data_IF_440049922952
#
_entry.id   IF_440049922952
#
_cell.length_a   1.000
_cell.length_b   1.000
_cell.length_c   1.000
_cell.angle_alpha   90.00
_cell.angle_beta   90.00
_cell.angle_gamma   90.00
#
_symmetry.space_group_name_H-M   'P 1'
#
loop_
_entity.id
_entity.type
_entity.pdbx_description
1 polymer ?
#
# COMPACT_ATOMS: atom_id res chain seq x y z
N UNK A 1 66.51 -36.98 -40.44
CA UNK A 1 64.57 -37.10 -39.98
C UNK A 1 64.06 -36.44 -39.00
N UNK A 2 64.79 -37.01 -37.60
CA UNK A 2 64.39 -36.76 -36.46
C UNK A 2 64.29 -34.65 -36.66
N UNK A 3 65.42 -34.19 -36.67
CA UNK A 3 65.89 -32.96 -36.39
C UNK A 3 64.73 -32.01 -38.19
N UNK A 4 64.41 -32.39 -38.89
CA UNK A 4 63.41 -31.70 -39.85
C UNK A 4 62.24 -31.48 -39.51
N UNK A 5 61.62 -32.97 -38.81
CA UNK A 5 60.25 -32.83 -37.92
C UNK A 5 60.22 -31.90 -37.40
N UNK A 6 61.33 -31.47 -35.78
CA UNK A 6 61.04 -30.55 -35.12
C UNK A 6 60.69 -29.62 -35.69
N UNK A 7 61.92 -28.94 -36.92
CA UNK A 7 61.54 -27.69 -37.51
C UNK A 7 59.89 -27.61 -37.83
N UNK A 8 59.46 -28.70 -38.35
CA UNK A 8 58.09 -28.61 -39.21
C UNK A 8 57.12 -27.86 -38.10
N UNK A 9 57.42 -28.70 -36.93
CA UNK A 9 56.49 -28.19 -36.05
C UNK A 9 56.46 -27.10 -35.19
N UNK A 10 57.69 -26.69 -34.92
CA UNK A 10 57.79 -25.57 -34.40
C UNK A 10 57.35 -24.05 -35.49
N UNK A 11 57.25 -24.26 -36.25
CA UNK A 11 57.10 -23.52 -37.87
C UNK A 11 55.29 -23.24 -37.76
N UNK A 12 54.72 -24.76 -37.46
CA UNK A 12 53.23 -24.27 -37.55
C UNK A 12 52.92 -23.95 -35.86
N UNK A 13 53.68 -23.88 -34.66
CA UNK A 13 52.98 -23.20 -33.33
C UNK A 13 53.33 -21.64 -33.37
N UNK A 14 54.39 -21.25 -34.32
CA UNK A 14 54.50 -19.62 -34.32
C UNK A 14 53.57 -19.62 -35.43
N UNK A 15 52.78 -19.57 -36.15
CA UNK A 15 51.47 -19.60 -37.20
C UNK A 15 49.74 -19.77 -36.04
N UNK A 16 50.20 -20.25 -34.87
CA UNK A 16 48.72 -19.94 -34.20
C UNK A 16 49.03 -19.04 -33.12
N UNK A 17 50.12 -17.90 -32.96
CA UNK A 17 50.31 -17.38 -31.69
C UNK A 17 50.20 -16.11 -32.55
N UNK A 18 50.22 -15.77 -33.91
CA UNK A 18 49.86 -14.48 -34.38
C UNK A 18 48.36 -14.23 -35.42
N UNK A 19 47.49 -15.03 -35.03
CA UNK A 19 46.18 -14.80 -35.19
C UNK A 19 45.19 -13.92 -34.72
N UNK A 20 45.35 -13.05 -33.94
CA UNK A 20 44.85 -11.98 -33.49
C UNK A 20 45.02 -10.14 -33.14
N UNK A 21 44.86 -10.17 -35.02
CA UNK A 21 45.03 -8.58 -35.06
C UNK A 21 44.53 -8.78 -36.48
N UNK A 22 43.41 -7.06 -36.25
CA UNK A 22 43.37 -7.05 -37.91
C UNK A 22 41.94 -8.05 -38.49
N UNK A 23 40.61 -7.84 -37.82
CA UNK A 23 39.42 -7.05 -38.62
C UNK A 23 38.65 -7.31 -37.47
N UNK A 24 38.20 -6.16 -36.99
CA UNK A 24 36.93 -6.07 -36.04
C UNK A 24 36.04 -4.79 -36.01
N UNK A 25 36.92 -3.90 -37.37
CA UNK A 25 36.07 -2.37 -37.84
C UNK A 25 35.20 -2.90 -38.90
N UNK A 26 34.19 -3.95 -38.88
CA UNK A 26 33.30 -3.83 -39.70
C UNK A 26 31.88 -4.51 -39.31
N UNK A 27 31.93 -4.47 -37.97
CA UNK A 27 30.63 -4.78 -37.11
C UNK A 27 30.43 -3.39 -36.07
N UNK A 28 30.54 -2.42 -36.52
CA UNK A 28 30.38 -1.34 -35.44
C UNK A 28 29.57 -0.39 -36.33
N UNK A 29 29.41 -0.40 -37.48
CA UNK A 29 28.98 0.40 -38.83
C UNK A 29 27.86 -0.35 -39.22
N UNK A 30 26.76 -0.84 -38.54
CA UNK A 30 25.91 -1.39 -39.05
C UNK A 30 24.53 -1.64 -37.50
N UNK A 31 25.06 -0.83 -36.71
CA UNK A 31 23.84 -1.11 -35.59
C UNK A 31 23.65 0.22 -35.55
N UNK A 32 23.04 0.97 -36.82
CA UNK A 32 22.41 2.18 -36.48
C UNK A 32 20.74 1.64 -37.16
N UNK A 33 20.25 1.88 -36.08
CA UNK A 33 18.65 1.27 -36.80
C UNK A 33 18.38 0.07 -36.09
N UNK A 34 18.20 0.19 -34.48
CA UNK A 34 16.83 -0.61 -33.85
C UNK A 34 16.20 0.18 -32.60
N UNK A 35 15.78 1.05 -32.79
CA UNK A 35 15.22 1.92 -31.55
C UNK A 35 14.82 0.09 -31.07
N UNK A 36 14.81 0.40 -29.30
CA UNK A 36 14.59 0.09 -28.41
C UNK A 36 15.25 0.25 -27.24
N UNK A 37 15.36 1.49 -27.15
CA UNK A 37 16.06 2.34 -25.32
C UNK A 37 14.77 1.70 -24.88
N UNK A 38 14.45 1.36 -23.67
CA UNK A 38 13.11 1.74 -23.10
C UNK A 38 13.18 3.41 -22.10
N UNK A 39 12.38 3.81 -22.85
CA UNK A 39 12.07 5.12 -22.53
C UNK A 39 11.73 5.37 -20.50
N UNK A 40 12.24 5.84 -20.06
CA UNK A 40 12.37 5.90 -18.38
C UNK A 40 13.08 4.48 -17.94
N UNK A 41 14.16 5.38 -17.80
CA UNK A 41 15.38 5.01 -16.66
C UNK A 41 15.23 6.02 -15.86
N UNK A 42 14.28 6.44 -14.77
CA UNK A 42 14.60 7.79 -14.05
C UNK A 42 15.47 7.30 -13.13
N UNK A 43 16.74 8.20 -13.16
CA UNK A 43 17.31 8.04 -12.07
C UNK A 43 17.41 8.92 -10.55
N UNK A 44 16.31 7.62 -10.13
CA UNK A 44 16.39 7.95 -8.88
C UNK A 44 17.64 8.42 -7.60
N UNK A 45 17.74 9.43 -7.43
CA UNK A 45 18.42 9.75 -6.37
C UNK A 45 18.58 9.04 -4.91
N UNK A 46 19.70 8.32 -4.35
CA UNK A 46 19.75 7.61 -3.62
C UNK A 46 18.83 8.04 -1.85
N UNK A 47 18.23 9.34 -2.10
CA UNK A 47 18.20 9.86 -1.09
C UNK A 47 16.29 10.17 -1.26
N UNK A 48 16.05 10.23 -2.60
CA UNK A 48 14.63 9.83 -3.00
C UNK A 48 14.20 7.99 -3.31
N UNK A 49 15.30 7.04 -3.57
CA UNK A 49 15.26 5.98 -3.07
C UNK A 49 14.58 5.59 -1.65
N UNK A 50 15.07 6.67 -1.07
CA UNK A 50 15.27 6.03 0.61
C UNK A 50 13.44 6.83 1.06
N UNK A 51 13.35 8.29 0.26
CA UNK A 51 12.28 8.72 0.62
C UNK A 51 11.07 7.07 0.47
N UNK A 52 11.21 7.00 -0.85
CA UNK A 52 10.11 5.49 -1.18
C UNK A 52 10.00 4.53 -0.13
N UNK A 53 11.42 4.32 0.46
CA UNK A 53 11.45 3.25 1.37
C UNK A 53 11.28 3.39 2.93
N UNK A 54 10.84 4.75 3.04
CA UNK A 54 9.79 5.24 4.50
C UNK A 54 8.51 5.25 4.84
N UNK A 55 7.77 5.03 3.80
CA UNK A 55 6.45 5.16 3.48
C UNK A 55 5.66 3.32 3.45
N UNK A 56 4.70 3.17 4.30
CA UNK A 56 3.97 1.79 4.29
C UNK A 56 2.75 2.32 3.62
N UNK A 57 2.28 1.77 2.40
CA UNK A 57 1.00 1.65 2.28
C UNK A 57 -0.11 1.31 3.08
N UNK A 58 -1.34 1.62 3.47
CA UNK A 58 -2.16 0.64 4.43
C UNK A 58 -3.87 1.17 3.94
N UNK A 59 -4.45 0.48 4.07
CA UNK A 59 -5.95 0.49 3.71
C UNK A 59 -6.86 0.90 4.89
N UNK A 60 -7.60 1.97 4.77
CA UNK A 60 -8.60 2.82 5.56
C UNK A 60 -10.03 2.72 5.04
N UNK A 61 -10.97 2.29 6.09
CA UNK A 61 -12.63 2.46 5.54
C UNK A 61 -13.24 3.49 6.40
N UNK A 62 -13.93 3.73 5.48
CA UNK A 62 -14.30 5.40 5.65
C UNK A 62 -15.93 4.75 5.28
N UNK A 63 -16.81 6.14 5.42
CA UNK A 63 -18.17 5.78 5.11
C UNK A 63 -18.14 6.21 3.53
N UNK A 64 -18.81 6.11 2.68
CA UNK A 64 -19.54 6.71 1.57
C UNK A 64 -20.39 8.04 1.80
N UNK A 65 -20.85 8.70 0.92
CA UNK A 65 -21.93 10.03 1.18
C UNK A 65 -22.96 9.46 1.78
N UNK A 66 -23.50 8.46 1.12
CA UNK A 66 -25.16 7.72 1.82
C UNK A 66 -24.81 7.38 3.25
N UNK A 67 -23.96 6.95 3.50
CA UNK A 67 -23.96 6.63 4.95
C UNK A 67 -24.16 4.92 5.04
N UNK A 68 -23.87 4.27 4.19
CA UNK A 68 -24.65 2.80 4.10
C UNK A 68 -23.65 1.48 3.70
N UNK A 69 -22.44 2.33 2.93
CA UNK A 69 -21.25 1.55 2.19
C UNK A 69 -19.89 2.06 2.82
N UNK A 70 -18.63 1.18 2.81
CA UNK A 70 -17.79 1.13 3.54
C UNK A 70 -16.97 1.49 2.41
N UNK A 71 -16.25 2.25 1.69
CA UNK A 71 -15.55 2.89 0.73
C UNK A 71 -13.71 2.94 1.43
N UNK A 72 -12.55 1.92 0.76
CA UNK A 72 -11.15 1.66 1.24
C UNK A 72 -10.61 2.98 0.58
N UNK A 73 -10.34 3.38 1.25
CA UNK A 73 -8.72 4.61 0.87
C UNK A 73 -7.98 4.09 1.06
N UNK A 74 -6.74 4.63 0.49
CA UNK A 74 -5.30 4.25 0.84
C UNK A 74 -4.69 5.15 1.30
N UNK A 75 -3.83 5.01 1.99
CA UNK A 75 -3.17 5.92 2.68
C UNK A 75 -1.44 5.26 3.05
N UNK A 76 -0.47 6.41 2.81
CA UNK A 76 0.77 5.81 3.49
C UNK A 76 0.99 6.49 4.55
N UNK A 77 1.45 5.71 5.54
CA UNK A 77 2.10 5.77 6.64
C UNK A 77 3.51 5.83 6.80
N UNK A 78 4.29 6.45 7.90
CA UNK A 78 5.65 6.05 8.13
C UNK A 78 5.89 4.30 8.55
N UNK A 79 6.94 4.14 7.63
CA UNK A 79 7.44 2.80 7.95
C UNK A 79 8.26 2.42 8.93
N UNK A 80 8.79 3.62 9.89
CA UNK A 80 9.45 3.35 11.22
C UNK A 80 8.18 3.11 12.35
N UNK A 81 7.35 3.53 11.97
CA UNK A 81 5.49 3.34 13.13
C UNK A 81 5.27 1.97 12.63
N UNK A 82 5.60 0.98 11.22
CA UNK A 82 4.83 0.08 10.83
C UNK A 82 6.07 -1.20 11.15
N UNK A 83 6.79 -0.47 11.36
CA UNK A 83 8.18 -1.99 11.79
C UNK A 83 8.22 -2.31 13.23
N UNK A 84 7.19 -1.87 14.39
CA UNK A 84 7.39 -1.93 15.66
C UNK A 84 6.34 -3.38 16.35
N UNK A 85 5.40 -3.76 14.72
CA UNK A 85 4.98 -5.26 15.36
C UNK A 85 3.36 -5.13 14.70
N UNK A 86 2.87 -5.79 14.82
CA UNK A 86 1.46 -5.89 14.17
C UNK A 86 0.37 -5.08 14.97
N UNK A 87 0.50 -4.95 16.63
CA UNK A 87 -0.14 -4.40 17.72
C UNK A 87 0.28 -2.70 17.61
N UNK A 88 1.35 -2.41 17.14
CA UNK A 88 1.13 -1.17 16.99
C UNK A 88 1.04 -0.04 16.01
N UNK A 89 1.39 -1.08 14.46
CA UNK A 89 0.37 -1.12 13.23
C UNK A 89 -0.94 -0.78 13.35
N UNK A 90 -1.78 -2.11 14.10
CA UNK A 90 -3.23 -2.03 14.64
C UNK A 90 -3.58 -0.48 15.54
N UNK A 91 -2.66 -0.15 15.91
CA UNK A 91 -2.81 1.25 16.88
C UNK A 91 -3.24 2.19 16.01
N UNK A 92 -1.48 2.11 14.91
CA UNK A 92 -1.89 3.81 14.52
C UNK A 92 -3.06 3.35 13.06
N UNK A 93 -3.57 2.42 12.37
CA UNK A 93 -4.46 2.53 11.97
C UNK A 93 -5.92 3.32 12.38
N UNK A 94 -5.75 2.77 13.77
CA UNK A 94 -6.99 3.41 14.21
C UNK A 94 -6.95 4.70 14.72
N UNK A 95 -5.91 5.41 15.05
CA UNK A 95 -5.49 6.68 15.20
C UNK A 95 -5.58 7.00 13.66
N UNK A 96 -5.74 6.21 12.66
CA UNK A 96 -5.52 7.38 11.18
C UNK A 96 -7.05 7.03 11.27
N UNK A 97 -7.82 6.21 11.53
CA UNK A 97 -9.53 6.35 11.27
C UNK A 97 -10.23 7.22 12.37
N UNK A 98 -9.41 7.49 13.64
CA UNK A 98 -9.92 8.29 13.92
C UNK A 98 -9.38 10.00 13.53
N UNK A 99 -8.84 10.42 13.12
CA UNK A 99 -8.15 11.60 11.92
C UNK A 99 -9.18 11.37 11.05
N UNK A 100 -9.71 10.80 10.85
CA UNK A 100 -10.97 11.11 9.68
C UNK A 100 -10.44 10.61 7.74
N UNK A 101 -11.28 10.48 7.05
CA UNK A 101 -10.86 10.28 5.74
C UNK A 101 -10.09 11.52 5.30
N UNK A 102 -9.24 11.41 3.91
CA UNK A 102 -8.55 12.15 3.11
C UNK A 102 -8.89 12.73 1.97
N UNK A 103 -10.21 11.58 1.49
CA UNK A 103 -10.85 12.04 0.76
C UNK A 103 -12.12 12.43 0.66
N UNK A 104 -12.23 13.66 -0.41
CA UNK A 104 -13.44 14.74 0.17
C UNK A 104 -14.99 14.23 0.20
N UNK A 105 -14.99 13.08 -0.65
CA UNK A 105 -16.27 12.36 -1.01
C UNK A 105 -16.47 11.43 0.09
N UNK A 106 -15.75 11.03 0.91
CA UNK A 106 -15.48 10.04 2.19
C UNK A 106 -15.65 10.65 3.35
N UNK A 107 -17.02 10.47 4.28
CA UNK A 107 -17.41 10.16 5.44
C UNK A 107 -16.46 9.72 6.42
N UNK A 108 -15.73 11.21 7.46
CA UNK A 108 -15.66 9.43 9.01
C UNK A 108 -16.45 9.03 9.42
N UNK A 109 -15.99 8.13 10.07
CA UNK A 109 -16.97 6.93 10.11
C UNK A 109 -16.98 7.31 12.04
N UNK A 110 -15.70 7.61 13.13
CA UNK A 110 -15.43 7.73 14.21
C UNK A 110 -16.06 9.06 14.53
N UNK A 111 -16.66 8.87 15.70
CA UNK A 111 -16.96 10.15 16.42
C UNK A 111 -16.32 11.13 16.47
N UNK A 112 -16.91 12.39 16.53
CA UNK A 112 -15.88 13.71 17.54
C UNK A 112 -15.74 13.42 18.43
N UNK A 113 -14.20 13.30 19.10
CA UNK A 113 -13.63 13.24 20.37
C UNK A 113 -13.24 12.01 20.93
N UNK A 114 -13.54 11.16 20.07
CA UNK A 114 -13.24 9.50 20.43
C UNK A 114 -11.84 9.75 19.62
N UNK A 115 -11.02 8.50 20.83
CA UNK A 115 -9.73 8.42 20.68
C UNK A 115 -9.45 7.25 20.89
N UNK A 116 -8.22 6.41 20.25
CA UNK A 116 -7.57 5.30 21.26
C UNK A 116 -7.34 5.33 22.71
N UNK A 117 -7.83 4.90 23.57
CA UNK A 117 -7.29 5.09 24.90
C UNK A 117 -6.07 4.55 25.27
N UNK A 118 -5.93 3.18 24.92
CA UNK A 118 -4.79 2.01 24.73
C UNK A 118 -3.96 1.20 23.95
N UNK A 119 -3.01 1.29 23.92
CA UNK A 119 -2.13 0.37 22.83
C UNK A 119 -3.21 -1.00 22.48
N UNK A 120 -3.29 -1.41 21.36
CA UNK A 120 -3.90 -2.50 21.14
C UNK A 120 -3.39 -3.47 21.66
N UNK A 121 -4.02 -4.53 21.48
CA UNK A 121 -3.55 -6.25 22.17
C UNK A 121 -4.12 -7.03 20.99
N UNK A 122 -3.52 -8.32 20.67
CA UNK A 122 -3.48 -8.98 19.57
C UNK A 122 -3.34 -10.35 20.38
N UNK A 123 -4.69 -10.76 20.73
CA UNK A 123 -5.00 -12.65 21.81
C UNK A 123 -6.03 -13.34 20.14
N UNK A 124 -5.10 -14.63 20.20
CA UNK A 124 -5.96 -15.56 19.28
C UNK A 124 -6.37 -14.94 18.17
N UNK A 125 -6.06 -14.22 17.42
CA UNK A 125 -6.36 -13.25 16.21
C UNK A 125 -7.01 -12.26 16.34
N UNK A 126 -7.32 -11.83 17.13
CA UNK A 126 -8.55 -11.03 17.64
C UNK A 126 -7.72 -10.17 18.49
N UNK A 127 -8.33 -8.76 17.62
CA UNK A 127 -7.33 -7.46 18.17
C UNK A 127 -8.51 -6.51 19.53
N UNK A 128 -8.23 -6.07 20.43
CA UNK A 128 -8.72 -5.71 21.15
C UNK A 128 -8.44 -4.02 21.59
N UNK A 129 -9.71 -3.46 20.92
CA UNK A 129 -9.36 -1.97 20.72
C UNK A 129 -10.17 -1.54 22.03
N UNK A 130 -9.47 -0.47 22.73
CA UNK A 130 -10.17 0.17 23.86
C UNK A 130 -10.21 1.47 23.63
N UNK A 131 -11.54 2.10 23.70
CA UNK A 131 -11.29 3.50 23.20
C UNK A 131 -12.33 3.93 24.27
N UNK A 132 -11.94 5.86 23.76
CA UNK A 132 -12.38 6.26 25.24
C UNK A 132 -13.86 6.73 24.76
N UNK A 133 -14.88 7.21 26.06
CA UNK A 133 -16.03 7.01 25.95
C UNK A 133 -16.91 7.58 24.97
N UNK A 134 -16.23 8.75 24.22
CA UNK A 134 -16.69 9.82 23.74
C UNK A 134 -17.15 8.78 22.44
N UNK A 135 -16.54 7.89 22.04
CA UNK A 135 -16.67 6.61 20.88
C UNK A 135 -18.41 6.21 20.64
N UNK A 136 -18.42 6.12 22.39
CA UNK A 136 -20.34 5.73 22.21
C UNK A 136 -20.62 7.23 22.56
N UNK A 137 -20.71 7.96 23.76
CA UNK A 137 -21.04 9.41 23.89
C UNK A 137 -21.69 10.20 22.69
N UNK A 138 -20.54 10.21 22.35
CA UNK A 138 -21.00 11.32 20.57
C UNK A 138 -21.12 10.31 19.60
N UNK A 139 -21.19 9.10 19.63
CA UNK A 139 -22.01 8.89 18.31
C UNK A 139 -23.82 9.33 17.90
N UNK A 140 -24.01 9.10 16.53
CA UNK A 140 -25.42 9.96 16.35
C UNK A 140 -26.81 9.03 17.01
N UNK A 141 -26.08 7.45 16.69
CA UNK A 141 -26.81 6.03 16.91
C UNK A 141 -27.51 5.81 15.68
N UNK A 142 -28.30 5.26 15.86
CA UNK A 142 -29.17 3.88 14.94
C UNK A 142 -28.14 3.29 14.02
N UNK A 143 -28.86 2.03 13.43
CA UNK A 143 -27.99 0.83 13.45
C UNK A 143 -27.18 0.75 12.63
N UNK A 144 -27.69 1.24 11.09
CA UNK A 144 -27.05 1.46 9.84
C UNK A 144 -25.50 2.44 10.57
N UNK A 145 -25.45 3.56 11.09
CA UNK A 145 -24.56 4.43 11.39
C UNK A 145 -23.16 3.85 12.38
N UNK A 146 -24.17 3.34 13.54
CA UNK A 146 -23.16 2.36 14.28
C UNK A 146 -22.86 1.06 13.27
N UNK A 147 -23.08 0.38 12.51
CA UNK A 147 -22.77 -0.92 11.60
C UNK A 147 -21.08 0.20 10.79
N UNK A 148 -21.66 1.02 10.39
CA UNK A 148 -20.61 1.53 9.56
C UNK A 148 -19.08 1.72 10.72
N UNK A 149 -19.81 2.40 11.64
CA UNK A 149 -18.36 2.59 12.98
C UNK A 149 -17.87 1.90 13.12
N UNK A 150 -18.58 0.31 13.58
CA UNK A 150 -17.53 -0.79 14.07
C UNK A 150 -17.12 -1.59 13.05
N UNK A 151 -17.56 -1.36 11.59
CA UNK A 151 -17.05 -2.34 10.89
C UNK A 151 -16.38 -1.72 9.43
N UNK A 152 -16.07 0.33 9.55
CA UNK A 152 -14.90 0.91 9.72
C UNK A 152 -13.75 0.28 10.85
N UNK A 153 -13.32 0.58 11.56
CA UNK A 153 -12.60 -0.47 12.47
C UNK A 153 -12.25 -1.65 12.26
N UNK A 154 -13.07 -2.75 11.91
CA UNK A 154 -13.01 -4.13 12.27
C UNK A 154 -12.72 -4.29 10.52
N UNK A 155 -12.56 -3.69 9.43
CA UNK A 155 -12.27 -3.93 8.22
C UNK A 155 -11.38 -3.65 7.97
N UNK A 156 -11.10 -2.23 8.65
CA UNK A 156 -9.61 -1.48 8.67
C UNK A 156 -8.54 -2.89 9.20
N UNK A 157 -9.04 -3.11 10.26
CA UNK A 157 -7.76 -3.90 11.08
C UNK A 157 -7.60 -5.22 10.96
N UNK A 158 -8.74 -6.09 9.92
CA UNK A 158 -8.27 -6.99 9.20
C UNK A 158 -7.73 -7.33 8.04
N UNK A 159 -7.05 -6.07 7.56
CA UNK A 159 -6.47 -6.33 6.75
C UNK A 159 -4.81 -6.34 6.94
N UNK A 160 -4.86 -6.80 8.03
CA UNK A 160 -3.29 -7.39 8.82
C UNK A 160 -3.64 -8.99 9.18
N UNK A 161 -2.85 -9.61 8.30
CA UNK A 161 -3.25 -10.91 8.48
C UNK A 161 -3.16 -12.07 9.51
N UNK A 162 -2.47 -11.08 11.15
CA UNK A 162 -2.56 -11.87 12.23
C UNK A 162 -3.95 -11.60 12.34
N UNK A 163 -4.80 -10.46 12.23
CA UNK A 163 -5.89 -10.12 12.96
C UNK A 163 -7.14 -10.39 11.99
N UNK A 164 -8.26 -11.59 12.82
CA UNK A 164 -9.14 -12.27 11.69
C UNK A 164 -10.68 -11.34 12.68
N UNK A 165 -10.59 -10.96 13.57
CA UNK A 165 -11.42 -9.71 14.03
C UNK A 165 -10.80 -8.88 15.07
N UNK A 166 -12.19 -8.71 15.74
CA UNK A 166 -11.74 -7.27 16.74
C UNK A 166 -13.03 -7.10 17.77
N UNK A 167 -12.37 -6.73 18.91
CA UNK A 167 -13.59 -6.79 19.89
C UNK A 167 -13.41 -5.39 21.03
N UNK A 168 -14.36 -4.95 21.02
CA UNK A 168 -14.32 -3.51 21.78
C UNK A 168 -14.34 -3.56 23.27
N UNK A 169 -13.27 -2.59 23.60
CA UNK A 169 -13.68 -2.16 25.39
C UNK A 169 -13.78 -0.46 24.82
N UNK A 170 -14.57 -0.13 26.14
CA UNK A 170 -14.80 1.73 26.07
C UNK A 170 -14.60 1.70 27.65
N UNK A 171 -13.19 2.78 27.90
CA UNK A 171 -12.84 2.72 29.33
C UNK A 171 -11.88 1.53 29.73
N UNK A 172 -11.91 0.53 28.93
CA UNK A 172 -11.44 -0.79 29.59
C UNK A 172 -12.51 -1.87 29.97
N UNK A 173 -13.36 -1.16 29.57
CA UNK A 173 -14.71 -2.19 29.77
C UNK A 173 -15.60 -2.81 29.03
N UNK A 174 -16.00 -4.20 28.87
CA UNK A 174 -16.89 -4.39 27.81
C UNK A 174 -18.42 -3.93 27.72
N UNK A 175 -19.10 -3.71 27.04
CA UNK A 175 -20.34 -2.99 26.71
C UNK A 175 -21.16 -4.00 26.07
N UNK A 176 -22.75 -4.24 26.60
CA UNK A 176 -23.27 -5.26 25.97
C UNK A 176 -24.00 -4.50 24.65
N UNK A 177 -24.21 -3.37 24.85
CA UNK A 177 -24.84 -2.44 23.80
C UNK A 177 -23.88 -1.23 22.82
N UNK A 178 -23.96 -0.74 22.03
CA UNK A 178 -23.33 0.55 21.85
C UNK A 178 -24.52 1.59 21.58
N UNK A 179 -24.31 2.98 21.32
CA UNK A 179 -25.54 3.90 21.65
C UNK A 179 -26.79 3.65 21.31
N UNK A 180 -27.08 2.74 20.42
CA UNK A 180 -28.75 2.60 19.66
C UNK A 180 -29.12 1.47 20.24
N UNK A 181 -28.92 0.35 20.70
CA UNK A 181 -28.55 -1.01 21.03
C UNK A 181 -27.89 -2.08 20.08
N UNK A 182 -27.37 -1.85 19.64
CA UNK A 182 -26.47 -2.53 18.21
C UNK A 182 -25.37 -3.27 19.85
N UNK A 183 -25.60 -4.78 19.47
CA UNK A 183 -24.84 -5.57 20.24
C UNK A 183 -23.26 -5.53 19.95
N UNK A 184 -22.73 -5.37 21.17
CA UNK A 184 -21.30 -4.92 21.38
C UNK A 184 -20.44 -5.68 22.39
N UNK A 185 -20.92 -6.74 23.11
CA UNK A 185 -19.97 -7.49 23.52
C UNK A 185 -19.51 -8.87 23.10
N UNK A 186 -19.81 -8.51 21.64
CA UNK A 186 -18.90 -10.23 20.90
C UNK A 186 -17.48 -9.58 20.34
N UNK A 187 -16.98 -10.92 19.11
CA UNK A 187 -16.52 -10.42 18.45
C UNK A 187 -16.54 -10.17 17.15
N UNK A 188 -16.11 -9.33 16.26
CA UNK A 188 -16.43 -8.86 15.26
C UNK A 188 -15.55 -9.14 14.42
N UNK A 189 -15.83 -10.22 13.14
CA UNK A 189 -15.21 -10.26 11.77
C UNK A 189 -15.65 -9.70 10.95
N UNK A 190 -14.55 -9.64 10.25
CA UNK A 190 -14.51 -8.56 8.70
C UNK A 190 -15.94 -9.33 8.21
N UNK A 191 -16.36 -7.98 7.63
CA UNK A 191 -17.52 -7.73 7.10
C UNK A 191 -17.76 -7.15 5.52
N UNK A 192 -17.28 -8.20 4.59
CA UNK A 192 -17.00 -7.64 3.10
C UNK A 192 -18.42 -7.63 2.03
N UNK A 193 -19.33 -7.73 2.66
CA UNK A 193 -21.52 -7.12 2.31
C UNK A 193 -21.17 -5.43 2.30
N UNK A 194 -20.42 -4.99 3.47
CA UNK A 194 -20.26 -3.19 3.54
C UNK A 194 -19.49 -2.60 2.67
N UNK A 195 -18.75 -3.19 2.34
CA UNK A 195 -17.59 -2.58 2.01
C UNK A 195 -18.35 -2.57 -0.24
N UNK A 196 -17.81 -1.46 -0.01
CA UNK A 196 -18.03 -0.91 -1.84
C UNK A 196 -16.58 -1.03 -2.70
N UNK A 197 -16.54 -1.80 -3.51
CA UNK A 197 -15.28 -2.10 -4.00
C UNK A 197 -15.51 -1.30 -5.43
N UNK A 198 -16.46 -1.02 -6.28
CA UNK A 198 -16.84 0.14 -7.16
C UNK A 198 -16.13 1.04 -7.11
N UNK A 199 -15.97 1.78 -5.67
CA UNK A 199 -16.10 3.10 -5.22
C UNK A 199 -14.49 2.94 -4.15
N UNK A 200 -14.01 1.67 -4.78
CA UNK A 200 -12.32 1.26 -3.71
C UNK A 200 -11.22 1.82 -4.56
N UNK A 201 -11.52 2.20 -5.76
CA UNK A 201 -10.80 2.37 -6.57
C UNK A 201 -10.59 3.75 -7.26
N UNK A 202 -11.48 4.44 -6.86
CA UNK A 202 -11.30 6.09 -7.09
C UNK A 202 -11.36 7.28 -6.06
N UNK A 203 -11.36 6.12 -4.83
CA UNK A 203 -10.67 6.80 -3.30
C UNK A 203 -9.53 6.78 -3.28
N UNK A 204 -8.49 7.01 -4.04
CA UNK A 204 -6.61 7.39 -4.17
C UNK A 204 -6.94 9.53 -3.68
N UNK A 205 -6.36 9.20 -2.87
CA UNK A 205 -5.99 11.14 -2.10
C UNK A 205 -5.40 11.66 -3.77
N UNK A 206 -5.60 12.61 -3.44
CA UNK A 206 -5.18 13.76 -4.68
C UNK A 206 -3.99 14.26 -4.29
N UNK A 207 -3.69 14.28 -3.06
CA UNK A 207 -2.21 14.90 -2.80
C UNK A 207 -0.88 13.68 -2.96
N UNK A 208 -1.34 12.18 -3.28
CA UNK A 208 -0.43 11.82 -3.81
C UNK A 208 -0.23 10.96 -5.37
N UNK A 209 -0.68 11.71 -5.81
CA UNK A 209 -0.20 12.24 -7.55
C UNK A 209 1.06 12.41 -7.47
N UNK A 210 1.82 11.61 -7.75
CA UNK A 210 3.53 12.02 -8.03
C UNK A 210 3.22 12.40 -9.67
N UNK A 211 3.57 13.70 -9.39
CA UNK A 211 3.30 14.60 -10.47
C UNK A 211 4.11 14.24 -11.80
N UNK A 212 3.72 13.46 -12.39
CA UNK A 212 3.69 12.64 -13.55
C UNK A 212 3.68 13.74 -14.56
N UNK A 213 4.09 14.61 -14.90
CA UNK A 213 4.09 16.20 -16.09
C UNK A 213 4.60 15.11 -17.52
N UNK A 214 3.59 14.65 -17.78
CA UNK A 214 4.09 14.17 -19.44
C UNK A 214 2.28 13.33 -19.76
N UNK A 215 1.37 14.32 -19.59
CA UNK A 215 0.25 13.98 -20.09
C UNK A 215 0.02 15.12 -21.30
N UNK A 216 0.13 15.99 -21.96
CA UNK A 216 -0.25 16.72 -22.64
C UNK A 216 0.43 16.73 -24.29
N UNK A 217 -0.96 16.48 -24.94
CA UNK A 217 -0.97 16.18 -26.52
C UNK A 217 -1.13 14.87 -26.99
N UNK A 218 -2.05 14.18 -26.62
CA UNK A 218 -3.03 13.28 -28.07
C UNK A 218 -4.30 14.08 -28.35
N UNK A 219 -4.56 14.85 -28.96
CA UNK A 219 -5.78 14.96 -29.69
C UNK A 219 -5.57 16.32 -30.81
N UNK A 220 -5.08 15.59 -32.10
CA UNK A 220 -5.07 16.41 -33.36
C UNK A 220 -4.34 15.57 -34.35
N UNK A 221 -4.53 14.58 -35.04
CA UNK A 221 -4.29 14.17 -36.10
C UNK A 221 -4.95 12.54 -36.46
N UNK A 222 -6.29 12.85 -36.76
CA UNK A 222 -7.46 11.96 -37.60
C UNK A 222 -8.09 12.45 -38.39
N UNK A 223 -8.07 13.29 -39.25
CA UNK A 223 -8.16 13.41 -40.46
C UNK A 223 -7.09 14.54 -41.55
N UNK A 224 -7.02 13.51 -42.48
CA UNK A 224 -6.96 13.57 -43.72
C UNK A 224 -7.14 11.93 -44.24
#
# INVERSE_FOLDING_TARGET
MKKTVIAAICIVLVFVANGCLKTRDKAINQIEEDELRPVSSILLSEEDAKKLNEKLQVHLYFSDEDGTRLVREIRYVDMNEAKQGTEQLAALLVKELVKGPSNTTLKPTIPEGAALRSPVKIENRTAIVDMTKEFVDNHPGGKEAEEMTIFSIVNTLTELKDIEKVKFQINGKTQNEFKGGFRFDNEFPRNEALIDRRKSESAIPEDDYLETGAYENYEEEILE
#
